data_IF_088564745793
#
_entry.id   IF_088564745793
#
_cell.length_a   1.000
_cell.length_b   1.000
_cell.length_c   1.000
_cell.angle_alpha   90.00
_cell.angle_beta   90.00
_cell.angle_gamma   90.00
#
_symmetry.space_group_name_H-M   'P 1'
#
loop_
_entity.id
_entity.type
_entity.pdbx_description
1 polymer ?
#
# COMPACT_ATOMS: atom_id res chain seq x y z
N UNK A 1 -33.57 -4.02 -10.84
CA UNK A 1 -33.91 -2.06 -10.22
C UNK A 1 -33.71 -1.80 -9.73
N UNK A 2 -32.16 -1.87 -9.16
CA UNK A 2 -31.51 -1.01 -8.81
C UNK A 2 -30.03 -0.69 -9.61
N UNK A 3 -29.78 -1.09 -10.70
CA UNK A 3 -29.07 -1.01 -12.05
C UNK A 3 -29.27 0.50 -12.93
N UNK A 4 -31.07 -0.16 -12.94
CA UNK A 4 -31.95 1.17 -13.79
C UNK A 4 -31.92 2.21 -12.63
N UNK A 5 -32.06 2.20 -11.50
CA UNK A 5 -32.00 3.42 -10.84
C UNK A 5 -30.61 4.42 -10.67
N UNK A 6 -29.60 3.25 -10.64
CA UNK A 6 -27.85 4.30 -10.88
C UNK A 6 -27.90 4.68 -12.15
N UNK A 7 -28.48 4.76 -13.12
CA UNK A 7 -27.92 4.58 -14.22
C UNK A 7 -28.96 6.64 -14.06
N UNK A 8 -30.09 6.08 -13.72
CA UNK A 8 -30.53 7.34 -13.42
C UNK A 8 -30.24 8.73 -12.70
N UNK A 9 -29.12 8.31 -11.76
CA UNK A 9 -28.63 8.91 -10.94
C UNK A 9 -27.50 9.41 -11.22
N UNK A 10 -26.17 8.66 -11.80
CA UNK A 10 -25.36 9.26 -12.58
C UNK A 10 -25.04 10.05 -13.20
N UNK A 11 -26.23 10.79 -14.03
CA UNK A 11 -25.94 12.17 -14.33
C UNK A 11 -26.50 13.00 -13.88
N UNK A 12 -26.87 13.05 -12.63
CA UNK A 12 -27.05 14.00 -11.61
C UNK A 12 -26.05 13.70 -10.83
N UNK A 13 -25.30 12.98 -10.21
CA UNK A 13 -24.24 13.12 -8.78
C UNK A 13 -23.04 12.76 -9.60
N UNK A 14 -22.88 12.28 -10.90
CA UNK A 14 -21.79 12.34 -11.75
C UNK A 14 -20.59 11.18 -11.18
N UNK A 15 -20.14 9.99 -12.57
CA UNK A 15 -19.00 8.92 -11.80
C UNK A 15 -18.59 9.00 -11.00
N UNK A 16 -17.62 9.79 -10.88
CA UNK A 16 -16.86 9.50 -9.94
C UNK A 16 -17.28 9.80 -8.42
N UNK A 17 -17.86 10.46 -8.23
CA UNK A 17 -18.77 11.21 -6.70
C UNK A 17 -19.12 9.39 -6.27
N UNK A 18 -20.04 9.19 -7.55
CA UNK A 18 -20.74 8.01 -6.87
C UNK A 18 -20.20 6.60 -6.73
N UNK A 19 -18.85 6.73 -7.44
CA UNK A 19 -18.29 5.44 -7.12
C UNK A 19 -17.23 5.66 -5.60
N UNK A 20 -17.27 6.72 -5.22
CA UNK A 20 -16.58 7.36 -3.59
C UNK A 20 -17.86 6.87 -2.83
N UNK A 21 -18.70 7.05 -3.11
CA UNK A 21 -20.04 6.93 -1.94
C UNK A 21 -20.42 5.37 -2.16
N UNK A 22 -20.35 4.95 -3.40
CA UNK A 22 -20.71 3.51 -2.93
C UNK A 22 -19.27 2.59 -2.52
N UNK A 23 -18.57 2.63 -2.45
CA UNK A 23 -16.95 2.63 -1.92
C UNK A 23 -17.32 2.39 -0.30
N UNK A 24 -17.11 3.81 0.67
CA UNK A 24 -17.80 4.02 1.60
C UNK A 24 -18.76 3.09 1.99
N UNK A 25 -19.72 2.80 1.30
CA UNK A 25 -21.06 2.25 2.12
C UNK A 25 -20.71 0.73 1.85
N UNK A 26 -20.11 0.05 0.76
CA UNK A 26 -19.23 -1.25 0.96
C UNK A 26 -18.64 -1.40 1.91
N UNK A 27 -17.31 -0.41 2.38
CA UNK A 27 -16.45 -0.53 3.35
C UNK A 27 -16.96 -0.25 4.95
N UNK A 28 -18.04 0.61 4.84
CA UNK A 28 -18.72 0.63 6.38
C UNK A 28 -19.46 -0.73 6.67
N UNK A 29 -19.86 -1.49 5.12
CA UNK A 29 -21.07 -2.61 5.29
C UNK A 29 -20.01 -3.73 5.81
N UNK A 30 -18.77 -3.90 5.13
CA UNK A 30 -18.06 -4.98 5.62
C UNK A 30 -17.43 -4.93 7.03
N UNK A 31 -17.43 -3.45 7.62
CA UNK A 31 -16.63 -3.29 8.74
C UNK A 31 -17.36 -3.71 10.16
N UNK A 32 -18.99 -3.21 9.83
CA UNK A 32 -20.32 -4.07 10.21
C UNK A 32 -20.59 -5.06 10.30
N UNK A 33 -20.51 -6.04 9.57
CA UNK A 33 -20.23 -7.42 9.31
C UNK A 33 -19.70 -7.94 10.12
N UNK A 34 -18.30 -7.52 10.04
CA UNK A 34 -16.89 -7.83 10.54
C UNK A 34 -17.04 -8.01 12.49
N UNK A 35 -17.51 -6.55 12.61
CA UNK A 35 -18.07 -6.23 14.07
C UNK A 35 -19.15 -7.39 14.87
N UNK A 36 -20.11 -7.90 13.70
CA UNK A 36 -21.12 -9.02 13.98
C UNK A 36 -20.47 -10.21 14.67
N UNK A 37 -19.43 -10.34 13.92
CA UNK A 37 -18.73 -11.65 14.12
C UNK A 37 -17.94 -11.67 15.18
N UNK A 38 -17.36 -10.71 15.79
CA UNK A 38 -16.39 -10.23 16.67
C UNK A 38 -17.59 -10.70 17.89
N UNK A 39 -18.34 -9.74 18.15
CA UNK A 39 -19.36 -9.41 18.87
C UNK A 39 -20.31 -9.84 19.08
N UNK A 40 -21.24 -10.47 17.99
CA UNK A 40 -22.76 -10.74 18.12
C UNK A 40 -22.56 -11.74 18.72
N UNK A 41 -22.29 -12.50 19.02
CA UNK A 41 -22.85 -13.62 20.22
C UNK A 41 -22.56 -13.25 21.54
N UNK A 42 -21.94 -12.20 21.96
CA UNK A 42 -21.86 -11.25 23.31
C UNK A 42 -23.00 -10.48 23.67
N UNK A 43 -23.34 -10.23 22.81
CA UNK A 43 -24.78 -9.19 22.16
C UNK A 43 -25.73 -9.49 22.09
N UNK A 44 -26.07 -10.46 22.04
CA UNK A 44 -27.10 -11.37 20.83
C UNK A 44 -27.96 -10.69 20.37
N UNK A 45 -26.70 -10.31 19.12
CA UNK A 45 -27.60 -9.51 18.02
C UNK A 45 -28.52 -10.48 17.32
N UNK A 46 -29.49 -9.98 16.89
CA UNK A 46 -30.39 -10.89 15.58
C UNK A 46 -29.86 -11.33 14.67
N UNK A 47 -29.58 -12.18 13.69
CA UNK A 47 -29.32 -12.55 12.37
C UNK A 47 -29.76 -11.51 11.19
N UNK A 48 -31.25 -11.18 11.66
CA UNK A 48 -31.54 -10.27 10.38
C UNK A 48 -30.62 -9.05 10.49
N UNK A 49 -29.95 -8.32 11.36
CA UNK A 49 -28.97 -7.28 11.46
C UNK A 49 -27.71 -8.03 10.39
N UNK A 50 -27.54 -8.72 10.20
CA UNK A 50 -26.06 -9.53 9.33
C UNK A 50 -27.04 -9.34 7.99
N UNK A 51 -28.48 -9.92 8.27
CA UNK A 51 -28.90 -9.92 6.78
C UNK A 51 -29.25 -8.53 6.17
N UNK A 52 -29.66 -7.80 6.53
CA UNK A 52 -29.79 -5.73 6.49
C UNK A 52 -28.10 -5.58 5.89
N UNK A 53 -27.05 -5.61 6.68
CA UNK A 53 -26.01 -4.59 5.89
C UNK A 53 -25.80 -5.45 4.77
N UNK A 54 -25.69 -7.19 4.43
CA UNK A 54 -25.36 -7.61 3.57
C UNK A 54 -26.14 -7.34 2.33
N UNK A 55 -27.45 -7.07 2.60
CA UNK A 55 -28.17 -6.38 1.46
C UNK A 55 -27.86 -5.23 1.05
N UNK A 56 -27.67 -4.24 2.18
CA UNK A 56 -27.25 -3.30 2.22
C UNK A 56 -25.88 -2.93 1.19
N UNK A 57 -24.90 -3.78 1.60
CA UNK A 57 -23.56 -3.81 1.10
C UNK A 57 -24.03 -4.47 -0.80
N UNK A 58 -24.87 -5.15 -1.17
CA UNK A 58 -24.94 -5.81 -2.03
C UNK A 58 -25.57 -4.24 -3.00
N UNK A 59 -26.54 -4.01 -2.27
CA UNK A 59 -27.26 -2.40 -3.05
C UNK A 59 -25.85 -1.38 -3.22
N UNK A 60 -24.97 -1.50 -2.44
CA UNK A 60 -24.45 -0.06 -2.66
C UNK A 60 -22.82 -0.74 -3.61
N UNK A 61 -23.08 -1.90 -4.17
CA UNK A 61 -22.78 -2.62 -5.16
C UNK A 61 -22.76 -2.32 -6.35
N UNK A 62 -24.40 -2.69 -6.60
CA UNK A 62 -25.04 -2.82 -7.39
C UNK A 62 -25.28 -1.12 -8.14
N UNK A 63 -25.33 -0.21 -7.01
CA UNK A 63 -25.27 1.16 -7.83
C UNK A 63 -24.48 1.99 -8.09
N UNK A 64 -23.19 1.47 -7.90
CA UNK A 64 -21.67 2.38 -8.15
C UNK A 64 -21.18 1.35 -8.89
N UNK A 65 -20.03 0.41 -8.64
CA UNK A 65 -19.14 -0.13 -9.63
C UNK A 65 -19.68 -0.71 -10.60
N UNK A 66 -20.65 -1.33 -10.34
CA UNK A 66 -21.33 -2.34 -11.13
C UNK A 66 -22.30 -1.33 -12.48
N UNK A 67 -23.07 -0.21 -12.31
CA UNK A 67 -23.57 0.29 -13.27
C UNK A 67 -22.21 1.54 -13.90
N UNK A 68 -21.30 2.23 -12.95
CA UNK A 68 -20.53 3.30 -13.46
C UNK A 68 -19.56 2.46 -14.53
N UNK A 69 -18.68 1.53 -14.26
CA UNK A 69 -18.33 0.64 -15.09
C UNK A 69 -18.80 0.19 -16.83
N UNK A 70 -19.81 -0.26 -17.11
CA UNK A 70 -20.43 -0.60 -17.86
C UNK A 70 -20.53 0.77 -18.75
N UNK A 71 -20.74 2.22 -17.71
CA UNK A 71 -20.66 3.37 -18.70
C UNK A 71 -19.11 3.65 -19.41
N UNK A 72 -18.47 3.85 -18.35
CA UNK A 72 -16.47 3.85 -18.42
C UNK A 72 -16.40 2.85 -19.56
N UNK A 73 -16.78 2.02 -19.67
CA UNK A 73 -16.12 0.99 -20.63
C UNK A 73 -16.93 1.22 -22.08
N UNK A 74 -18.01 1.85 -22.45
CA UNK A 74 -18.66 2.23 -23.15
C UNK A 74 -18.37 4.02 -23.80
N UNK A 75 -17.64 5.03 -23.02
CA UNK A 75 -17.19 6.39 -23.52
C UNK A 75 -15.77 5.98 -24.09
N UNK A 76 -15.01 4.95 -23.24
CA UNK A 76 -13.63 5.04 -23.45
C UNK A 76 -13.04 4.19 -24.83
N UNK A 77 -14.33 3.39 -25.39
CA UNK A 77 -14.21 3.04 -27.16
C UNK A 77 -14.55 3.46 -27.90
N UNK A 78 -14.14 3.87 -28.86
CA UNK A 78 -14.32 4.66 -30.33
C UNK A 78 -15.76 3.80 -30.86
N UNK A 79 -16.91 4.19 -31.41
CA UNK A 79 -18.01 4.16 -31.57
C UNK A 79 -18.02 2.75 -32.89
N UNK A 80 -17.05 2.65 -33.39
CA UNK A 80 -16.67 1.54 -34.28
C UNK A 80 -16.37 -0.07 -33.82
N UNK A 81 -15.83 -0.01 -32.35
CA UNK A 81 -15.65 -1.16 -31.54
C UNK A 81 -16.40 -1.79 -30.13
N UNK A 82 -17.13 -0.29 -29.72
CA UNK A 82 -17.16 -0.23 -28.56
C UNK A 82 -18.34 -1.57 -28.32
N UNK A 83 -18.86 -1.99 -29.58
CA UNK A 83 -19.92 -3.77 -29.09
C UNK A 83 -19.22 -4.27 -28.92
N UNK A 84 -17.78 -4.66 -29.60
CA UNK A 84 -16.79 -5.43 -30.08
C UNK A 84 -16.35 -5.49 -28.48
N UNK A 85 -16.04 -4.45 -27.86
CA UNK A 85 -15.03 -4.44 -26.36
C UNK A 85 -16.13 -5.02 -25.61
N UNK A 86 -16.84 -4.38 -25.15
CA UNK A 86 -17.88 -4.56 -24.38
C UNK A 86 -18.42 -6.25 -24.56
N UNK A 87 -18.36 -6.56 -25.38
CA UNK A 87 -18.94 -8.54 -25.16
C UNK A 87 -17.58 -9.32 -24.63
N UNK A 88 -16.28 -8.61 -25.19
CA UNK A 88 -14.91 -8.94 -24.49
C UNK A 88 -14.79 -9.20 -23.24
N UNK A 89 -15.22 -7.79 -23.27
CA UNK A 89 -15.16 -7.30 -21.57
C UNK A 89 -15.61 -8.13 -20.18
N UNK A 90 -17.36 -8.31 -20.89
CA UNK A 90 -18.49 -9.21 -20.88
C UNK A 90 -18.37 -11.15 -20.10
N UNK A 91 -17.40 -10.97 -21.56
CA UNK A 91 -17.38 -12.51 -21.15
C UNK A 91 -16.14 -12.91 -20.44
N UNK A 92 -15.19 -11.86 -20.08
CA UNK A 92 -14.15 -11.89 -19.17
C UNK A 92 -14.43 -12.13 -17.96
N UNK A 93 -14.92 -11.19 -17.63
CA UNK A 93 -15.92 -11.03 -16.30
C UNK A 93 -16.69 -12.30 -15.97
N UNK A 94 -17.60 -12.96 -16.74
CA UNK A 94 -18.46 -13.55 -16.48
C UNK A 94 -17.15 -15.66 -16.35
N UNK A 95 -16.24 -15.59 -16.89
CA UNK A 95 -15.30 -16.64 -17.10
C UNK A 95 -14.42 -16.59 -15.62
N UNK A 96 -14.25 -15.12 -15.53
CA UNK A 96 -13.66 -15.01 -13.93
C UNK A 96 -14.81 -15.56 -12.90
N UNK A 97 -15.92 -14.78 -12.82
CA UNK A 97 -16.90 -14.90 -11.80
C UNK A 97 -16.73 -17.02 -12.07
N UNK A 98 -17.03 -17.09 -13.01
CA UNK A 98 -17.25 -18.61 -13.00
C UNK A 98 -15.78 -19.45 -12.01
N UNK A 99 -14.78 -19.35 -12.00
CA UNK A 99 -13.39 -19.67 -12.00
C UNK A 99 -13.72 -19.39 -10.31
N UNK A 100 -14.39 -18.21 -9.89
CA UNK A 100 -14.26 -18.07 -8.93
C UNK A 100 -14.43 -18.96 -7.85
N UNK A 101 -15.90 -19.16 -8.77
CA UNK A 101 -17.01 -19.92 -8.20
C UNK A 101 -16.73 -21.45 -8.21
N UNK A 102 -16.26 -22.31 -9.20
CA UNK A 102 -15.45 -23.43 -9.18
C UNK A 102 -14.49 -23.58 -8.12
N UNK A 103 -13.47 -22.99 -8.28
CA UNK A 103 -12.08 -22.32 -7.28
C UNK A 103 -12.35 -22.52 -5.79
N UNK A 104 -13.03 -21.30 -5.35
CA UNK A 104 -13.60 -21.08 -4.16
C UNK A 104 -13.78 -22.68 -2.94
N UNK A 105 -14.86 -23.40 -3.52
CA UNK A 105 -14.42 -24.47 -2.60
C UNK A 105 -13.35 -25.63 -2.69
N UNK A 106 -12.90 -25.33 -3.96
CA UNK A 106 -11.73 -25.94 -3.80
C UNK A 106 -10.56 -25.73 -3.08
N UNK A 107 -10.48 -24.57 -2.68
CA UNK A 107 -9.58 -24.06 -1.92
C UNK A 107 -9.90 -24.21 -1.07
N UNK A 108 -11.01 -23.56 -0.49
CA UNK A 108 -11.78 -23.87 0.91
C UNK A 108 -11.37 -25.34 1.45
N UNK A 109 -11.68 -26.57 0.74
CA UNK A 109 -11.03 -27.78 0.81
C UNK A 109 -9.93 -28.10 1.58
N UNK A 110 -9.31 -27.71 0.13
CA UNK A 110 -7.80 -28.47 0.37
C UNK A 110 -6.96 -26.82 0.96
N UNK A 111 -6.74 -26.02 0.62
CA UNK A 111 -6.04 -24.65 0.99
C UNK A 111 -6.35 -24.26 2.32
N UNK A 112 -6.75 -25.11 3.71
CA UNK A 112 -6.93 -24.99 4.74
C UNK A 112 -5.97 -23.62 5.48
N UNK A 113 -6.25 -22.55 6.16
CA UNK A 113 -5.49 -21.80 6.73
C UNK A 113 -4.69 -22.55 7.81
N UNK A 114 -4.81 -23.25 8.07
CA UNK A 114 -3.59 -23.99 9.17
C UNK A 114 -2.16 -24.12 8.97
N UNK A 115 -1.64 -23.53 7.61
CA UNK A 115 -0.64 -24.22 7.27
C UNK A 115 -0.09 -22.64 6.72
N UNK A 116 -0.52 -21.07 7.04
CA UNK A 116 -0.40 -19.63 7.05
C UNK A 116 0.55 -19.68 7.94
N UNK A 117 2.14 -19.60 7.94
CA UNK A 117 2.69 -18.94 8.69
C UNK A 117 3.29 -17.58 8.41
N UNK A 118 2.92 -16.40 9.42
CA UNK A 118 3.05 -14.84 9.44
C UNK A 118 4.34 -14.67 10.49
N UNK A 119 5.53 -14.75 9.88
CA UNK A 119 6.27 -14.35 11.03
C UNK A 119 6.93 -12.75 10.62
N UNK A 120 6.79 -11.76 11.74
CA UNK A 120 7.58 -10.46 11.58
C UNK A 120 8.23 -10.14 12.45
N UNK A 121 9.55 -9.84 11.86
CA UNK A 121 10.49 -9.20 12.67
C UNK A 121 10.38 -7.35 12.65
N UNK A 122 10.09 -6.87 13.51
CA UNK A 122 10.15 -5.06 13.79
C UNK A 122 10.95 -5.05 14.13
N UNK A 123 12.23 -3.88 13.73
CA UNK A 123 13.06 -3.19 14.62
C UNK A 123 12.93 -1.74 14.55
N UNK A 124 12.69 -1.26 15.80
CA UNK A 124 12.71 0.14 16.06
C UNK A 124 14.00 0.66 16.86
N UNK A 125 14.94 1.91 16.39
CA UNK A 125 15.78 2.40 16.68
C UNK A 125 15.75 3.62 17.65
N UNK A 126 15.36 3.79 18.77
CA UNK A 126 15.31 5.62 19.20
C UNK A 126 16.28 5.97 20.23
N UNK A 127 17.29 6.40 19.47
CA UNK A 127 18.46 6.95 19.63
C UNK A 127 17.41 8.32 20.48
N UNK A 128 17.38 8.61 21.65
CA UNK A 128 17.15 10.02 22.06
C UNK A 128 17.84 11.24 21.90
N UNK A 129 18.83 10.87 20.92
CA UNK A 129 20.23 11.98 20.95
C UNK A 129 19.39 12.46 19.47
N UNK A 130 19.56 13.63 19.25
CA UNK A 130 18.95 14.17 17.21
C UNK A 130 20.22 13.80 16.69
N UNK A 131 20.46 13.52 15.49
CA UNK A 131 21.24 13.34 14.78
C UNK A 131 21.56 14.92 14.27
N UNK A 132 22.78 15.07 14.01
CA UNK A 132 23.93 16.13 13.55
C UNK A 132 23.73 15.72 12.04
N UNK A 133 23.00 16.20 11.42
CA UNK A 133 23.18 16.63 9.73
C UNK A 133 24.32 17.61 9.17
N UNK A 134 25.42 16.61 9.66
CA UNK A 134 26.78 17.61 8.61
C UNK A 134 27.07 17.03 7.92
N UNK A 135 26.48 16.58 7.11
CA UNK A 135 26.70 15.69 5.70
C UNK A 135 26.71 16.13 4.58
N UNK A 136 27.32 16.20 3.16
CA UNK A 136 27.49 16.44 1.77
C UNK A 136 25.62 16.80 1.08
N UNK A 137 24.75 15.48 1.73
CA UNK A 137 23.34 15.87 1.60
C UNK A 137 22.77 17.20 2.17
N UNK A 138 23.42 17.64 3.17
CA UNK A 138 22.67 18.71 3.50
C UNK A 138 23.70 20.57 3.49
N UNK A 139 24.78 19.91 3.05
CA UNK A 139 25.84 21.44 3.11
C UNK A 139 25.63 21.66 1.44
N UNK A 140 25.35 22.62 0.97
CA UNK A 140 25.49 23.32 -0.30
C UNK A 140 26.80 23.45 -1.12
N UNK A 141 27.18 22.65 -1.80
CA UNK A 141 28.99 23.00 -2.28
C UNK A 141 29.77 22.45 -1.55
N UNK A 142 29.90 21.55 -0.76
CA UNK A 142 30.69 20.44 -0.36
C UNK A 142 31.83 20.32 -0.96
N UNK A 143 33.26 20.84 -0.56
CA UNK A 143 34.42 20.60 -1.51
C UNK A 143 34.25 20.64 -3.68
N UNK A 144 33.28 21.83 -3.42
CA UNK A 144 33.08 21.83 -4.70
C UNK A 144 32.37 21.04 -5.63
N UNK A 145 31.96 20.21 -4.90
CA UNK A 145 31.02 19.18 -5.16
C UNK A 145 29.60 20.05 -5.91
N UNK A 146 28.61 18.77 -6.28
CA UNK A 146 27.32 19.27 -6.73
C UNK A 146 26.48 19.48 -5.04
N UNK A 147 25.46 20.55 -5.29
CA UNK A 147 24.30 20.59 -3.79
C UNK A 147 23.26 20.15 -4.18
N UNK A 148 23.01 18.90 -3.11
CA UNK A 148 21.40 18.70 -3.66
C UNK A 148 20.13 19.00 -3.88
N UNK A 149 19.31 19.10 -4.92
CA UNK A 149 18.25 20.01 -5.60
C UNK A 149 17.72 20.66 -4.50
N UNK A 150 17.52 19.89 -3.37
CA UNK A 150 15.91 20.60 -2.39
C UNK A 150 16.70 21.63 -1.95
N UNK A 151 17.95 21.01 -1.00
CA UNK A 151 19.08 22.66 -0.76
C UNK A 151 18.51 23.78 -1.78
N UNK A 152 19.21 23.43 -3.23
CA UNK A 152 18.62 24.40 -4.01
C UNK A 152 17.41 25.47 -4.62
N UNK A 153 15.96 24.72 -4.25
CA UNK A 153 14.93 24.81 -4.93
C UNK A 153 14.65 25.53 -3.28
N UNK A 154 15.03 25.39 -2.52
CA UNK A 154 14.79 25.95 -0.95
C UNK A 154 15.21 26.85 -0.25
N UNK A 155 16.38 27.25 -1.26
CA UNK A 155 17.50 28.39 -0.27
C UNK A 155 16.92 29.87 -0.80
N UNK A 156 16.94 30.78 0.06
CA UNK A 156 16.34 32.21 -0.07
C UNK A 156 16.94 32.73 -1.42
N UNK A 157 16.09 33.20 -2.13
CA UNK A 157 16.38 34.14 -3.38
C UNK A 157 15.41 35.19 -3.12
N UNK A 158 15.59 36.54 -3.59
CA UNK A 158 15.08 37.76 -3.93
C UNK A 158 13.32 37.64 -4.50
N UNK A 159 13.11 35.79 -4.62
CA UNK A 159 11.66 35.46 -5.39
C UNK A 159 11.17 34.76 -4.12
N UNK A 160 12.12 34.08 -3.35
CA UNK A 160 11.73 32.92 -2.42
C UNK A 160 11.81 33.60 -0.98
N UNK A 161 11.53 34.57 -0.45
CA UNK A 161 11.77 35.58 0.57
C UNK A 161 11.51 34.26 1.96
N UNK A 162 10.71 33.47 1.96
CA UNK A 162 10.21 32.94 3.13
C UNK A 162 10.69 31.28 2.70
N UNK A 163 12.24 31.44 2.53
CA UNK A 163 12.75 29.89 2.39
C UNK A 163 13.51 29.63 3.45
N UNK A 164 13.09 28.26 3.63
CA UNK A 164 13.39 27.09 4.34
C UNK A 164 14.92 26.87 4.73
N UNK A 165 16.00 27.28 3.64
CA UNK A 165 17.37 27.02 3.47
C UNK A 165 17.91 28.31 3.39
N UNK A 166 18.98 28.71 4.19
CA UNK A 166 19.87 30.13 3.65
C UNK A 166 20.09 30.24 2.35
N UNK A 167 20.59 31.38 1.97
CA UNK A 167 21.05 32.03 0.49
C UNK A 167 22.21 30.96 0.20
N UNK A 168 22.28 30.54 -0.95
CA UNK A 168 23.28 29.94 -1.66
C UNK A 168 24.51 30.71 -1.69
N UNK A 169 25.93 30.37 -1.92
CA UNK A 169 27.27 31.20 -1.99
C UNK A 169 28.27 29.90 -2.17
N UNK A 170 28.67 30.44 -3.05
CA UNK A 170 30.51 30.11 -3.67
C UNK A 170 31.08 30.08 -3.02
N UNK A 171 31.41 31.50 -1.96
CA UNK A 171 32.08 31.99 -1.18
C UNK A 171 31.81 31.14 0.37
N UNK A 172 33.19 30.88 0.68
CA UNK A 172 33.24 29.72 2.32
C UNK A 172 32.81 31.46 3.41
N UNK A 173 31.41 31.61 3.20
CA UNK A 173 30.95 32.31 4.22
C UNK A 173 30.84 31.46 5.36
N UNK A 174 31.89 31.80 6.46
CA UNK A 174 31.27 30.93 8.00
C UNK A 174 30.13 31.06 8.37
N UNK A 175 28.85 31.29 7.92
CA UNK A 175 27.53 31.82 8.58
C UNK A 175 26.63 31.11 8.12
N UNK A 176 27.01 29.99 7.05
CA UNK A 176 25.58 29.43 6.39
C UNK A 176 25.77 27.67 6.25
N UNK A 177 26.66 27.16 7.50
CA UNK A 177 27.00 26.09 7.61
C UNK A 177 27.41 25.49 8.92
N UNK A 178 27.39 26.54 9.73
CA UNK A 178 28.07 26.37 11.24
C UNK A 178 27.03 25.29 12.21
N UNK A 179 27.26 24.32 12.73
CA UNK A 179 26.66 23.22 13.72
C UNK A 179 25.64 24.26 14.65
N UNK A 180 24.63 24.17 14.73
CA UNK A 180 23.21 24.56 15.33
C UNK A 180 22.19 23.99 15.27
N UNK A 181 21.24 23.76 16.45
CA UNK A 181 20.17 22.71 16.26
C UNK A 181 19.09 23.11 15.44
N UNK A 182 19.48 23.96 14.26
CA UNK A 182 18.63 23.77 12.96
C UNK A 182 18.89 23.02 12.22
N UNK A 183 20.42 22.58 12.33
CA UNK A 183 21.11 21.51 11.50
C UNK A 183 20.25 19.80 12.08
N UNK A 184 20.17 19.84 13.73
CA UNK A 184 19.97 18.38 13.73
C UNK A 184 18.65 18.12 13.84
N UNK A 185 18.61 17.10 13.01
CA UNK A 185 17.55 16.73 13.09
C UNK A 185 16.92 15.26 13.92
N UNK A 186 15.67 14.98 13.96
CA UNK A 186 14.99 13.76 14.62
C UNK A 186 15.18 12.34 14.32
N UNK A 187 16.17 11.87 14.41
CA UNK A 187 16.39 10.39 13.68
C UNK A 187 15.46 9.07 14.04
N UNK A 188 14.69 9.52 14.86
CA UNK A 188 13.56 8.68 15.34
C UNK A 188 13.16 7.95 13.96
N UNK A 189 13.00 6.76 13.91
CA UNK A 189 12.88 5.75 12.66
C UNK A 189 12.06 4.60 13.50
N UNK A 190 11.19 3.80 12.88
CA UNK A 190 10.58 2.58 13.24
C UNK A 190 10.45 1.78 11.59
N UNK A 191 11.49 0.73 11.73
CA UNK A 191 11.59 0.00 10.31
C UNK A 191 10.83 -1.39 10.15
N UNK A 192 10.11 -1.47 9.34
CA UNK A 192 10.07 -2.94 8.90
C UNK A 192 11.45 -3.80 8.43
N UNK A 193 12.11 -4.69 9.13
CA UNK A 193 13.45 -4.97 8.81
C UNK A 193 13.06 -6.05 7.89
N UNK A 194 12.00 -7.45 8.51
CA UNK A 194 11.76 -8.48 7.86
C UNK A 194 10.62 -9.25 8.29
N UNK A 195 9.88 -8.85 7.07
CA UNK A 195 8.40 -9.71 6.96
C UNK A 195 8.53 -11.19 5.81
N UNK A 196 8.23 -11.96 6.85
CA UNK A 196 7.97 -13.25 5.41
C UNK A 196 6.39 -13.90 5.56
N UNK A 197 5.82 -14.04 4.86
CA UNK A 197 4.52 -14.87 4.43
C UNK A 197 5.08 -15.86 3.74
N UNK A 198 4.58 -17.41 4.47
CA UNK A 198 5.20 -18.24 3.85
C UNK A 198 3.32 -19.42 3.81
N UNK A 199 3.19 -19.85 3.03
CA UNK A 199 2.17 -21.34 3.29
C UNK A 199 2.51 -22.55 2.36
N UNK A 200 2.71 -23.72 3.31
CA UNK A 200 2.72 -24.71 3.14
C UNK A 200 1.51 -25.80 2.65
N UNK A 201 2.05 -26.09 1.65
CA UNK A 201 0.75 -26.98 0.95
C UNK A 201 0.22 -28.10 1.87
N UNK A 202 -1.07 -28.59 1.93
CA UNK A 202 -1.51 -29.64 2.66
C UNK A 202 -0.85 -30.65 2.08
N UNK A 203 -0.24 -32.37 2.87
CA UNK A 203 0.53 -32.90 2.43
C UNK A 203 -0.55 -34.37 1.55
N UNK A 204 -1.80 -33.91 2.10
CA UNK A 204 -2.45 -35.06 1.38
C UNK A 204 -2.28 -34.42 -0.51
N UNK A 205 -2.04 -33.10 -0.89
CA UNK A 205 -1.78 -32.66 -2.26
C UNK A 205 -0.51 -33.03 -2.55
N UNK A 206 0.75 -32.81 -1.90
CA UNK A 206 2.25 -33.41 -2.02
C UNK A 206 2.71 -34.52 -2.11
N UNK A 207 2.11 -35.54 -1.42
CA UNK A 207 1.75 -36.91 -1.49
C UNK A 207 1.39 -37.66 -2.79
N UNK A 208 0.40 -36.87 -3.49
CA UNK A 208 -0.15 -37.40 -4.63
C UNK A 208 1.06 -37.77 -5.77
N UNK A 209 1.73 -36.52 -5.50
CA UNK A 209 3.31 -36.20 -6.68
C UNK A 209 4.27 -36.53 -5.84
N UNK A 210 4.50 -37.56 -4.79
CA UNK A 210 5.82 -37.79 -4.60
C UNK A 210 6.54 -37.28 -3.77
N UNK A 211 6.11 -36.26 -2.92
CA UNK A 211 6.92 -35.15 -2.21
C UNK A 211 6.73 -34.90 -0.62
N UNK A 212 7.31 -34.95 0.44
CA UNK A 212 6.81 -34.80 1.64
C UNK A 212 6.39 -33.96 1.65
N UNK A 213 6.73 -32.55 1.68
CA UNK A 213 6.42 -31.27 2.22
C UNK A 213 7.06 -30.05 1.10
N UNK A 214 5.78 -29.45 0.57
CA UNK A 214 6.18 -27.72 -0.05
C UNK A 214 6.07 -26.77 0.45
N UNK A 215 6.65 -25.55 1.14
CA UNK A 215 6.44 -24.43 1.46
C UNK A 215 7.34 -23.36 0.75
N UNK A 216 6.02 -22.75 -0.13
CA UNK A 216 6.04 -21.19 -0.75
C UNK A 216 5.98 -20.40 0.38
N UNK A 217 7.31 -19.70 -0.09
CA UNK A 217 7.55 -18.20 1.37
C UNK A 217 7.31 -16.76 0.26
N UNK A 218 7.31 -15.79 0.59
CA UNK A 218 7.28 -14.57 0.08
C UNK A 218 8.37 -13.79 1.60
N UNK A 219 9.41 -13.81 1.52
CA UNK A 219 10.20 -12.59 2.28
C UNK A 219 10.53 -11.05 1.52
N UNK A 220 10.56 -10.23 2.45
CA UNK A 220 11.52 -9.05 2.24
C UNK A 220 11.84 -8.69 2.97
N UNK A 221 12.95 -7.81 3.16
CA UNK A 221 13.43 -7.00 4.09
C UNK A 221 13.90 -5.38 3.52
N UNK A 222 13.99 -4.63 4.91
CA UNK A 222 13.83 -3.44 4.99
C UNK A 222 12.53 -2.98 3.98
N UNK A 223 11.03 -2.96 4.23
CA UNK A 223 9.98 -3.56 3.19
C UNK A 223 9.28 -1.74 3.81
N UNK A 224 9.10 -1.09 4.99
CA UNK A 224 8.87 -0.32 5.29
C UNK A 224 9.23 0.50 6.38
N UNK A 225 9.86 1.58 6.42
CA UNK A 225 10.25 2.91 7.21
C UNK A 225 9.40 4.16 7.43
N UNK A 226 8.65 4.11 8.47
CA UNK A 226 8.55 5.71 9.20
C UNK A 226 9.65 6.21 9.89
N UNK A 227 9.69 7.49 9.64
CA UNK A 227 10.82 8.64 10.01
C UNK A 227 10.32 9.96 9.69
N UNK A 228 10.87 11.24 10.67
CA UNK A 228 10.89 12.48 10.51
C UNK A 228 12.06 12.64 9.36
N UNK A 229 12.60 11.51 8.96
CA UNK A 229 13.86 12.51 8.18
C UNK A 229 13.46 12.05 6.42
N UNK A 230 13.67 13.42 5.37
CA UNK A 230 13.35 12.91 4.21
C UNK A 230 14.30 12.57 3.22
N UNK A 231 15.61 12.85 3.23
CA UNK A 231 16.42 13.28 2.41
C UNK A 231 17.72 12.06 2.74
N UNK A 232 17.78 11.46 3.41
CA UNK A 232 18.76 10.06 3.57
C UNK A 232 17.77 8.96 4.47
N UNK A 233 18.74 8.14 4.74
CA UNK A 233 18.26 6.69 5.74
C UNK A 233 18.76 7.08 7.07
N UNK A 234 17.59 6.71 7.74
CA UNK A 234 17.77 7.60 9.56
C UNK A 234 18.41 6.16 9.89
N UNK A 235 19.32 5.39 9.55
CA UNK A 235 20.02 4.26 9.67
C UNK A 235 21.50 4.87 9.50
N UNK A 236 21.63 5.47 8.77
CA UNK A 236 23.05 6.18 8.80
C UNK A 236 24.07 6.52 9.92
N UNK A 237 25.26 6.25 10.02
CA UNK A 237 25.88 6.42 10.83
C UNK A 237 26.28 7.80 10.18
N UNK A 238 26.71 8.04 12.19
CA UNK A 238 27.20 9.60 11.84
C UNK A 238 28.49 10.07 11.67
N UNK A 239 29.40 9.16 11.05
CA UNK A 239 30.33 9.35 9.92
C UNK A 239 30.46 8.42 8.71
N UNK A 240 29.78 10.16 8.03
CA UNK A 240 29.38 9.49 6.57
C UNK A 240 29.84 9.90 5.73
N UNK A 241 30.90 9.16 5.31
CA UNK A 241 31.86 9.48 3.72
C UNK A 241 31.39 8.16 3.38
N UNK A 242 30.04 7.53 2.57
CA UNK A 242 29.78 6.89 1.24
C UNK A 242 28.86 5.92 2.31
N UNK A 243 28.24 5.61 2.94
CA UNK A 243 26.81 4.80 3.50
C UNK A 243 26.18 5.04 2.22
N UNK A 244 26.18 4.22 2.25
CA UNK A 244 25.14 3.66 0.91
C UNK A 244 23.82 3.40 1.78
N UNK A 245 22.48 4.05 1.40
CA UNK A 245 20.89 3.27 2.08
C UNK A 245 20.79 2.33 2.02
N UNK A 246 20.41 1.60 2.83
CA UNK A 246 19.69 0.23 3.08
C UNK A 246 18.83 -0.28 1.64
N UNK A 247 19.24 -0.94 0.92
CA UNK A 247 18.08 -1.53 -0.25
C UNK A 247 16.94 -2.35 0.01
N UNK A 248 16.09 -2.20 -0.04
CA UNK A 248 14.46 -3.04 -0.12
C UNK A 248 15.11 -3.99 -0.93
N UNK A 249 14.76 -5.26 -0.33
CA UNK A 249 14.79 -6.28 -1.07
C UNK A 249 13.28 -7.16 -1.25
N UNK A 250 13.09 -7.73 -2.27
CA UNK A 250 11.89 -8.67 -2.10
C UNK A 250 12.18 -10.39 -2.84
N UNK A 251 12.00 -11.28 -1.54
CA UNK A 251 12.43 -12.66 -2.29
C UNK A 251 11.39 -13.11 -2.03
N UNK A 252 11.34 -14.32 -3.26
CA UNK A 252 10.44 -15.39 -3.32
C UNK A 252 11.24 -16.48 -3.80
N UNK A 253 10.46 -17.48 -2.45
CA UNK A 253 11.44 -18.81 -2.55
C UNK A 253 10.39 -19.86 -2.03
N UNK A 254 10.67 -21.05 -2.49
CA UNK A 254 9.94 -22.52 -2.58
C UNK A 254 11.11 -23.09 -2.31
N UNK A 255 10.20 -23.89 -0.52
CA UNK A 255 11.44 -25.18 -0.06
C UNK A 255 10.42 -26.31 -0.76
N UNK A 256 11.31 -27.04 -0.87
CA UNK A 256 10.69 -28.35 -1.28
C UNK A 256 11.59 -30.08 -0.50
N UNK A 257 10.67 -30.64 0.29
CA UNK A 257 11.63 -31.84 1.06
C UNK A 257 11.29 -32.92 0.43
N UNK A 258 11.85 -34.04 0.54
CA UNK A 258 11.85 -34.51 -0.63
C UNK A 258 11.54 -36.20 0.73
#
# INVERSE_FOLDING_TARGET
MTTILALVIIDKVGRKKLVYYGVSGMVVSLILIGLYFLFGETLNVSSLFLLVFFLFYVFCCAVSICAVVFVLLSEMYPTKVRGLAMSIAGFALWIGTYLIGQLTPWMLQNLTPAGTLFDVYLCGSYPGAGWVDDTFYTRPFYADGNAPYYLVEGAWTPENRNAKYPRLSTEARLNGGKYSDWWVKNGTYIRLKNAQIGYTLPTELTRKVGIEKVRAYVSGSNLFTLTGVKYFDPEMPNVNQGYYPQQRVYEFGLNITF
#
